data_IF_230301685154
#
_entry.id   IF_230301685154
#
_cell.length_a   1.000
_cell.length_b   1.000
_cell.length_c   1.000
_cell.angle_alpha   90.00
_cell.angle_beta   90.00
_cell.angle_gamma   90.00
#
_symmetry.space_group_name_H-M   'P 1'
#
loop_
_entity.id
_entity.type
_entity.pdbx_description
1 polymer ?
#
# COMPACT_ATOMS: atom_id res chain seq x y z
N UNK A 1 -66.54 -21.81 -30.75
CA UNK A 1 -65.52 -20.60 -31.49
C UNK A 1 -64.78 -20.30 -29.42
N UNK A 2 -63.43 -20.98 -29.66
CA UNK A 2 -62.75 -20.53 -28.05
C UNK A 2 -62.35 -19.06 -28.45
N UNK A 3 -62.62 -17.92 -26.96
CA UNK A 3 -62.28 -16.48 -27.00
C UNK A 3 -61.11 -16.17 -27.57
N UNK A 4 -60.98 -15.72 -28.39
CA UNK A 4 -59.89 -15.35 -28.79
C UNK A 4 -59.09 -14.09 -27.72
N UNK A 5 -60.16 -13.72 -27.40
CA UNK A 5 -59.96 -12.28 -26.29
C UNK A 5 -59.45 -12.81 -25.08
N UNK A 6 -59.53 -13.57 -24.71
CA UNK A 6 -59.38 -14.53 -23.11
C UNK A 6 -57.52 -14.61 -23.19
N UNK A 7 -57.55 -15.60 -24.51
CA UNK A 7 -55.95 -15.95 -25.10
C UNK A 7 -55.63 -14.17 -25.48
N UNK A 8 -56.03 -13.56 -25.90
CA UNK A 8 -55.31 -12.55 -25.89
C UNK A 8 -54.58 -11.48 -24.94
N UNK A 9 -55.52 -11.72 -23.91
CA UNK A 9 -55.38 -10.98 -22.43
C UNK A 9 -54.66 -12.19 -21.80
N UNK A 10 -54.43 -13.02 -21.90
CA UNK A 10 -53.23 -14.18 -21.03
C UNK A 10 -52.07 -13.80 -21.35
N UNK A 11 -52.19 -13.41 -22.85
CA UNK A 11 -50.60 -12.98 -23.69
C UNK A 11 -50.46 -11.89 -23.33
N UNK A 12 -50.99 -10.56 -23.10
CA UNK A 12 -50.60 -9.47 -22.47
C UNK A 12 -49.76 -8.98 -21.63
N UNK A 13 -50.50 -10.35 -20.27
CA UNK A 13 -50.29 -10.12 -19.25
C UNK A 13 -48.71 -10.93 -18.63
N UNK A 14 -49.08 -12.03 -19.30
CA UNK A 14 -47.47 -12.77 -19.56
C UNK A 14 -46.51 -11.95 -20.46
N UNK A 15 -46.63 -11.27 -21.42
CA UNK A 15 -45.81 -9.81 -21.71
C UNK A 15 -45.38 -8.89 -21.05
N UNK A 16 -46.17 -8.65 -20.15
CA UNK A 16 -46.01 -7.67 -18.68
C UNK A 16 -45.06 -7.93 -18.11
N UNK A 17 -45.18 -9.23 -17.09
CA UNK A 17 -44.76 -9.99 -16.50
C UNK A 17 -43.23 -10.50 -16.78
N UNK A 18 -43.10 -10.45 -18.23
CA UNK A 18 -41.67 -10.73 -18.46
C UNK A 18 -40.64 -9.80 -18.70
N UNK A 19 -41.28 -8.91 -19.22
CA UNK A 19 -40.74 -6.82 -19.30
C UNK A 19 -40.47 -6.81 -17.99
N UNK A 20 -41.41 -6.85 -16.75
CA UNK A 20 -41.21 -6.78 -15.30
C UNK A 20 -39.59 -7.23 -14.37
N UNK A 21 -39.84 -8.45 -14.86
CA UNK A 21 -38.84 -9.80 -14.35
C UNK A 21 -37.52 -8.76 -15.55
N UNK A 22 -37.40 -8.79 -16.48
CA UNK A 22 -36.08 -8.44 -16.92
C UNK A 22 -35.94 -7.21 -16.73
N UNK A 23 -36.24 -5.87 -16.18
CA UNK A 23 -36.43 -4.67 -15.83
C UNK A 23 -35.63 -5.00 -14.44
N UNK A 24 -36.45 -5.81 -13.40
CA UNK A 24 -36.29 -6.40 -11.96
C UNK A 24 -34.25 -6.97 -12.38
N UNK A 25 -34.24 -8.00 -12.83
CA UNK A 25 -32.81 -8.58 -13.22
C UNK A 25 -31.94 -7.87 -13.79
N UNK A 26 -31.71 -7.00 -14.60
CA UNK A 26 -31.40 -5.90 -14.91
C UNK A 26 -31.03 -4.72 -13.94
N UNK A 27 -32.05 -4.49 -13.13
CA UNK A 27 -32.02 -3.77 -11.92
C UNK A 27 -30.96 -4.37 -10.38
N UNK A 28 -31.03 -5.55 -10.51
CA UNK A 28 -29.83 -6.56 -9.92
C UNK A 28 -28.61 -6.67 -10.34
N UNK A 29 -28.58 -6.80 -11.64
CA UNK A 29 -27.27 -6.65 -12.39
C UNK A 29 -26.09 -5.82 -12.30
N UNK A 30 -27.00 -4.06 -12.45
CA UNK A 30 -26.67 -2.77 -12.16
C UNK A 30 -26.48 -2.79 -10.51
N UNK A 31 -27.42 -3.07 -9.54
CA UNK A 31 -26.88 -3.41 -8.06
C UNK A 31 -25.46 -3.59 -8.24
N UNK A 32 -25.68 -4.97 -8.34
CA UNK A 32 -23.88 -5.75 -8.37
C UNK A 32 -22.64 -5.23 -8.96
N UNK A 33 -23.09 -4.44 -10.57
CA UNK A 33 -21.96 -3.78 -11.06
C UNK A 33 -21.63 -2.34 -10.27
N UNK A 34 -22.56 -1.60 -9.69
CA UNK A 34 -22.56 -0.79 -8.70
C UNK A 34 -21.25 -0.85 -7.50
N UNK A 35 -21.39 -2.01 -7.38
CA UNK A 35 -20.30 -2.18 -6.29
C UNK A 35 -18.95 -3.12 -6.51
N UNK A 36 -17.88 -2.16 -7.14
CA UNK A 36 -16.72 -1.82 -7.33
C UNK A 36 -16.25 -0.67 -7.79
N UNK A 37 -16.05 0.80 -7.43
CA UNK A 37 -15.04 0.88 -7.88
C UNK A 37 -13.86 0.84 -7.34
N UNK A 38 -12.94 0.26 -8.45
CA UNK A 38 -11.98 -0.17 -8.16
C UNK A 38 -10.91 0.23 -7.66
N UNK A 39 -10.82 1.64 -7.35
CA UNK A 39 -9.71 2.40 -6.49
C UNK A 39 -11.12 3.46 -6.47
N UNK A 40 -10.47 4.49 -5.63
CA UNK A 40 -11.02 5.43 -4.68
C UNK A 40 -10.18 6.84 -5.85
N UNK A 41 -10.91 7.75 -6.63
CA UNK A 41 -10.70 8.41 -7.31
C UNK A 41 -9.18 9.53 -6.45
N UNK A 42 -9.74 9.69 -5.58
CA UNK A 42 -8.22 10.43 -4.72
C UNK A 42 -7.19 9.77 -4.25
N UNK A 43 -6.93 8.73 -4.28
CA UNK A 43 -5.88 7.56 -3.76
C UNK A 43 -5.51 7.17 -5.84
N UNK A 44 -5.95 7.33 -6.46
CA UNK A 44 -5.13 7.26 -7.93
C UNK A 44 -4.90 8.90 -8.14
N UNK A 45 -4.94 9.94 -7.43
CA UNK A 45 -4.05 10.95 -7.80
C UNK A 45 -3.20 11.21 -6.85
N UNK A 46 -2.07 9.90 -6.54
CA UNK A 46 -0.63 9.44 -5.78
C UNK A 46 0.42 10.76 -6.20
N UNK A 47 0.18 10.38 -7.99
CA UNK A 47 1.38 11.29 -8.36
C UNK A 47 1.11 12.67 -8.76
N UNK A 48 0.26 13.55 -8.28
CA UNK A 48 -0.19 14.71 -8.09
C UNK A 48 0.25 16.02 -7.36
N UNK A 49 1.16 15.34 -6.45
CA UNK A 49 2.08 15.73 -5.67
C UNK A 49 1.54 16.29 -4.02
N UNK A 50 -0.06 15.81 -3.98
CA UNK A 50 -0.93 15.87 -2.76
C UNK A 50 -0.56 14.95 -1.59
N UNK A 51 0.42 14.32 -1.79
CA UNK A 51 0.51 13.68 -0.61
C UNK A 51 1.81 14.03 0.53
N UNK A 52 1.73 13.21 1.25
CA UNK A 52 2.83 13.57 2.50
C UNK A 52 4.58 13.00 1.44
N UNK A 53 4.91 11.83 0.91
CA UNK A 53 5.73 11.59 0.29
C UNK A 53 6.08 12.87 -0.91
N UNK A 54 5.79 13.26 -0.69
CA UNK A 54 5.71 14.87 -1.90
C UNK A 54 6.79 15.71 -1.15
N UNK A 55 5.95 15.87 -0.26
CA UNK A 55 6.26 17.05 0.43
C UNK A 55 7.45 16.72 1.58
N UNK A 56 7.69 15.18 1.66
CA UNK A 56 9.05 14.69 2.03
C UNK A 56 9.92 14.96 1.19
N UNK A 57 10.31 14.29 -0.07
CA UNK A 57 11.10 14.62 -0.73
C UNK A 57 11.31 15.39 -1.74
N UNK A 58 10.30 16.60 -1.97
CA UNK A 58 10.53 17.78 -2.54
C UNK A 58 11.02 18.73 -2.22
N UNK A 59 10.49 19.19 -0.81
CA UNK A 59 10.37 20.39 0.11
C UNK A 59 11.31 19.95 1.02
N UNK A 60 11.11 18.89 2.09
CA UNK A 60 11.78 18.54 3.31
C UNK A 60 13.22 18.42 3.16
N UNK A 61 13.27 17.35 1.86
CA UNK A 61 14.95 16.99 1.75
C UNK A 61 15.94 18.11 1.47
N UNK A 62 14.83 19.13 0.96
CA UNK A 62 16.06 20.47 0.65
C UNK A 62 16.24 21.64 1.75
N UNK A 63 14.85 21.65 1.93
CA UNK A 63 14.80 22.77 2.90
C UNK A 63 15.21 22.70 4.36
N UNK A 64 14.46 21.49 5.14
CA UNK A 64 15.06 20.99 6.24
C UNK A 64 15.19 19.37 6.38
N UNK A 65 16.38 19.15 6.08
CA UNK A 65 17.10 17.78 6.22
C UNK A 65 16.38 17.55 7.86
N UNK A 66 16.71 18.43 8.80
CA UNK A 66 16.75 18.10 10.82
C UNK A 66 14.75 17.31 10.59
N UNK A 67 14.15 18.03 10.02
CA UNK A 67 12.10 17.48 9.86
C UNK A 67 12.55 16.31 9.23
N UNK A 68 13.56 15.99 7.74
CA UNK A 68 12.91 15.11 6.96
C UNK A 68 14.00 13.85 8.18
N UNK A 69 14.91 13.71 8.65
CA UNK A 69 15.24 13.07 9.76
C UNK A 69 13.98 12.02 10.94
N UNK A 70 13.94 13.20 11.30
CA UNK A 70 13.31 13.32 12.41
C UNK A 70 11.76 12.65 11.83
N UNK A 71 10.80 12.77 10.84
CA UNK A 71 10.31 11.93 10.40
C UNK A 71 10.15 10.71 9.50
N UNK A 72 12.06 10.28 9.39
CA UNK A 72 12.28 8.63 9.16
C UNK A 72 12.64 8.03 10.27
N UNK A 73 13.21 8.52 10.82
CA UNK A 73 14.06 8.72 12.02
C UNK A 73 15.44 8.28 11.41
N UNK A 74 15.55 8.29 10.22
CA UNK A 74 16.95 8.18 9.27
C UNK A 74 17.29 9.37 8.40
N UNK A 75 18.53 9.65 8.22
CA UNK A 75 19.03 10.80 7.31
C UNK A 75 19.02 10.06 5.74
N UNK A 76 18.96 11.57 4.72
CA UNK A 76 19.39 10.94 2.94
C UNK A 76 19.89 9.95 2.94
N UNK A 77 20.95 9.95 3.36
CA UNK A 77 22.27 9.33 3.03
C UNK A 77 22.21 7.71 4.37
N UNK A 78 21.59 7.32 4.78
CA UNK A 78 21.21 6.37 5.40
C UNK A 78 20.04 5.65 4.70
N UNK A 79 19.14 6.41 4.36
CA UNK A 79 18.03 5.98 3.86
C UNK A 79 18.67 5.75 2.41
N UNK A 80 19.17 6.24 1.07
CA UNK A 80 20.00 5.76 0.57
C UNK A 80 20.84 4.13 0.47
N UNK A 81 21.72 4.34 1.38
CA UNK A 81 22.09 2.99 1.55
C UNK A 81 21.15 1.95 2.31
N UNK A 82 20.34 2.38 2.94
CA UNK A 82 19.01 1.10 3.34
C UNK A 82 18.79 0.36 1.94
N UNK A 83 18.42 1.31 0.93
CA UNK A 83 17.15 1.53 -0.33
C UNK A 83 18.10 0.75 -1.32
N UNK A 84 19.61 1.19 -1.47
CA UNK A 84 20.33 0.10 -1.89
C UNK A 84 20.30 -1.21 -1.90
N UNK A 85 20.56 -1.28 -0.54
CA UNK A 85 20.65 -3.14 -0.31
C UNK A 85 19.39 -3.41 -0.24
N UNK A 86 17.67 -3.27 -0.28
CA UNK A 86 16.76 -3.43 0.02
C UNK A 86 16.15 -3.69 -1.64
N UNK A 87 16.91 -2.38 -2.46
CA UNK A 87 16.25 -2.35 -3.64
C UNK A 87 15.62 -3.41 -4.45
N UNK A 88 16.33 -4.47 -4.53
CA UNK A 88 15.59 -5.63 -5.95
C UNK A 88 14.92 -6.35 -4.76
N UNK A 89 15.15 -6.63 -3.59
CA UNK A 89 13.68 -7.41 -3.27
C UNK A 89 12.16 -6.54 -2.68
N UNK A 90 12.53 -5.67 -2.73
CA UNK A 90 11.05 -4.61 -2.79
C UNK A 90 10.73 -4.02 -4.05
N UNK A 91 11.01 -4.24 -5.16
CA UNK A 91 11.00 -4.00 -6.46
C UNK A 91 9.61 -4.72 -6.71
N UNK A 92 8.57 -3.70 -7.39
CA UNK A 92 7.87 -4.62 -8.29
C UNK A 92 7.67 -4.00 -9.36
N UNK A 93 7.11 -4.89 -10.80
CA UNK A 93 6.87 -4.40 -12.14
C UNK A 93 5.85 -3.60 -12.01
N UNK A 94 5.53 -2.46 -12.93
CA UNK A 94 4.50 -2.20 -13.35
C UNK A 94 2.88 -2.79 -14.06
N UNK A 95 1.97 -2.48 -13.70
CA UNK A 95 0.71 -3.27 -14.38
C UNK A 95 0.19 -2.32 -15.09
N UNK A 96 -0.48 -2.90 -16.23
CA UNK A 96 -1.10 -2.32 -17.48
C UNK A 96 -2.66 -1.18 -16.78
N UNK A 97 -2.64 -1.54 -15.74
CA UNK A 97 -3.95 -0.61 -14.64
C UNK A 97 -3.38 0.44 -13.84
N UNK A 98 -2.09 0.36 -13.24
CA UNK A 98 -1.72 0.77 -12.28
C UNK A 98 -0.04 0.90 -12.25
N UNK A 99 0.31 2.06 -11.75
CA UNK A 99 1.54 2.13 -11.95
C UNK A 99 2.19 1.60 -10.14
N UNK A 100 3.48 0.79 -10.31
CA UNK A 100 3.43 0.13 -8.80
C UNK A 100 4.08 1.65 -8.13
N UNK A 101 4.10 1.14 -6.91
CA UNK A 101 4.76 2.09 -5.59
C UNK A 101 6.50 1.76 -5.89
N UNK A 102 7.17 3.15 -6.07
CA UNK A 102 8.21 3.01 -5.82
C UNK A 102 9.20 2.46 -4.59
N UNK A 103 10.48 1.68 -4.74
CA UNK A 103 10.76 1.20 -3.98
C UNK A 103 11.28 2.18 -2.71
N UNK A 104 11.94 2.89 -3.27
CA UNK A 104 12.20 4.35 -2.23
C UNK A 104 10.82 4.98 -1.61
N UNK A 105 9.85 4.92 -1.76
CA UNK A 105 8.58 5.26 -1.51
C UNK A 105 7.79 3.92 -0.28
N UNK A 106 7.85 2.79 -0.78
CA UNK A 106 7.69 1.76 0.05
C UNK A 106 8.49 1.67 1.82
N UNK A 107 9.83 1.49 1.53
CA UNK A 107 10.82 2.13 2.59
C UNK A 107 10.36 3.15 3.41
N UNK A 108 10.17 4.51 2.73
CA UNK A 108 9.85 5.63 3.70
C UNK A 108 8.65 5.27 4.29
N UNK A 109 7.32 4.91 3.17
CA UNK A 109 6.30 4.22 4.73
C UNK A 109 6.40 3.42 5.62
N UNK A 110 7.44 1.83 5.37
CA UNK A 110 7.66 1.25 6.23
C UNK A 110 8.38 1.77 7.60
N UNK A 111 9.22 2.46 7.01
CA UNK A 111 10.37 3.68 8.43
C UNK A 111 9.29 4.67 9.32
N UNK A 112 8.24 5.28 8.51
CA UNK A 112 7.47 5.82 9.22
C UNK A 112 6.53 4.59 9.96
N UNK A 113 6.05 3.99 9.72
CA UNK A 113 5.30 2.92 10.48
C UNK A 113 6.54 2.55 11.50
N UNK A 114 7.32 2.27 11.33
CA UNK A 114 8.00 1.29 12.14
C UNK A 114 8.34 3.29 13.41
N UNK A 115 8.64 4.18 13.32
CA UNK A 115 9.45 4.92 13.88
C UNK A 115 7.85 5.70 14.80
N UNK A 116 6.84 5.56 14.41
CA UNK A 116 5.32 6.09 15.00
C UNK A 116 4.76 4.92 15.05
N UNK A 117 4.24 3.90 14.58
CA UNK A 117 3.20 2.75 15.09
C UNK A 117 1.89 3.23 14.67
N UNK A 118 1.31 3.81 13.57
CA UNK A 118 0.43 4.80 12.71
C UNK A 118 0.24 3.91 12.51
N UNK A 119 -1.42 3.39 12.27
CA UNK A 119 -2.62 3.04 11.88
C UNK A 119 -1.83 3.13 10.31
N UNK A 120 -2.51 1.42 9.38
CA UNK A 120 -2.44 1.78 8.05
C UNK A 120 -3.23 2.68 7.48
N UNK A 121 -4.62 2.94 7.82
CA UNK A 121 -5.78 3.93 7.66
C UNK A 121 -4.89 5.30 7.73
N UNK A 122 -4.04 5.60 8.75
CA UNK A 122 -3.42 6.84 8.84
C UNK A 122 -2.40 7.34 7.71
N UNK A 123 -1.93 6.07 7.60
CA UNK A 123 -0.66 6.14 6.49
C UNK A 123 -1.58 6.25 5.03
N UNK A 124 -2.23 5.43 4.78
CA UNK A 124 -3.32 5.63 3.40
C UNK A 124 -3.69 7.11 3.43
N UNK A 125 -4.17 8.02 4.19
CA UNK A 125 -4.38 9.13 3.84
C UNK A 125 -3.34 10.10 3.90
N UNK A 126 -2.26 9.99 4.59
CA UNK A 126 -1.22 10.65 4.08
C UNK A 126 -0.37 10.30 3.00
N UNK A 127 -0.11 9.00 2.78
CA UNK A 127 0.60 9.33 1.46
C UNK A 127 -0.47 8.45 0.18
N UNK A 128 -1.60 8.59 0.51
CA UNK A 128 -2.34 8.20 -0.65
C UNK A 128 -2.61 6.89 -1.46
N UNK A 129 -1.47 5.70 -0.49
CA UNK A 129 -1.40 4.39 -0.83
C UNK A 129 -2.85 3.40 0.01
N UNK A 130 -3.63 2.85 -0.69
CA UNK A 130 -4.68 1.84 0.24
C UNK A 130 -4.06 0.85 1.17
N UNK A 131 -4.83 1.10 2.10
CA UNK A 131 -4.46 0.13 3.93
C UNK A 131 -3.88 -0.85 3.02
N UNK A 132 -4.68 -1.73 2.65
CA UNK A 132 -4.91 -3.24 2.07
C UNK A 132 -3.32 -3.18 1.17
N UNK A 133 -2.56 -2.42 0.57
CA UNK A 133 -1.45 -2.28 -0.15
C UNK A 133 -0.70 -1.70 0.64
N UNK A 134 -0.54 -0.89 1.51
CA UNK A 134 0.60 -0.95 2.45
C UNK A 134 0.38 -2.00 4.05
N UNK A 135 -0.61 -2.73 4.33
CA UNK A 135 -0.43 -4.04 5.09
C UNK A 135 0.20 -5.23 4.15
N UNK A 136 0.54 -4.97 2.66
CA UNK A 136 0.82 -6.43 2.10
C UNK A 136 2.34 -5.70 2.23
N UNK A 137 2.71 -4.80 1.76
CA UNK A 137 4.50 -4.41 1.40
C UNK A 137 5.10 -4.12 2.56
N UNK A 138 4.61 -3.35 3.80
CA UNK A 138 5.17 -3.55 5.04
C UNK A 138 6.26 -4.56 5.44
N UNK A 139 5.38 -5.96 5.44
CA UNK A 139 6.04 -6.81 6.20
C UNK A 139 7.00 -7.69 5.37
N UNK A 140 6.73 -7.51 3.50
CA UNK A 140 8.09 -7.72 2.90
C UNK A 140 8.75 -6.59 3.10
N UNK A 141 9.00 -5.34 3.30
CA UNK A 141 10.27 -4.55 3.75
C UNK A 141 10.81 -5.18 4.78
N UNK A 142 10.17 -5.42 5.95
CA UNK A 142 10.66 -5.48 7.07
C UNK A 142 12.22 -6.45 6.97
N UNK A 143 11.13 -7.87 6.21
CA UNK A 143 12.09 -8.78 6.03
C UNK A 143 13.31 -8.84 4.92
N UNK A 144 12.76 -7.60 4.28
CA UNK A 144 14.07 -7.81 3.48
C UNK A 144 15.20 -7.07 4.27
N UNK A 145 14.86 -5.60 5.25
CA UNK A 145 15.15 -5.39 5.95
C UNK A 145 16.44 -6.19 6.93
N UNK A 146 16.03 -7.17 7.57
CA UNK A 146 16.21 -8.09 8.02
C UNK A 146 17.42 -8.97 7.45
N UNK A 147 16.81 -9.38 6.31
CA UNK A 147 17.42 -10.67 5.58
C UNK A 147 19.12 -9.57 5.42
N UNK A 148 18.90 -8.44 4.94
CA UNK A 148 20.28 -7.91 4.48
C UNK A 148 21.17 -7.71 5.77
N UNK A 149 20.48 -6.85 6.93
CA UNK A 149 21.07 -6.21 7.57
C UNK A 149 21.70 -7.40 8.97
N UNK A 150 20.91 -8.36 9.21
CA UNK A 150 21.32 -9.44 10.18
C UNK A 150 22.48 -9.78 9.80
N UNK A 151 23.21 -10.17 8.69
CA UNK A 151 24.78 -10.58 8.69
C UNK A 151 25.80 -9.52 9.20
N UNK A 152 25.69 -8.52 9.11
CA UNK A 152 26.25 -6.98 9.14
C UNK A 152 26.46 -7.05 10.77
N UNK A 153 25.23 -6.85 11.24
CA UNK A 153 24.75 -6.54 12.84
C UNK A 153 23.74 -7.14 13.64
N UNK A 154 23.57 -8.25 13.24
CA UNK A 154 23.09 -9.38 14.46
C UNK A 154 23.84 -10.67 14.66
N UNK A 155 25.19 -10.62 14.72
CA UNK A 155 26.45 -11.23 14.89
C UNK A 155 25.82 -12.16 16.35
N UNK A 156 25.33 -13.10 16.52
CA UNK A 156 25.08 -13.91 17.55
C UNK A 156 26.54 -14.54 17.74
N UNK A 157 27.22 -14.02 19.60
CA UNK A 157 28.78 -14.49 19.82
C UNK A 157 28.11 -16.09 19.96
N UNK A 158 29.42 -16.39 19.23
CA UNK A 158 28.84 -17.93 19.43
C UNK A 158 30.46 -18.67 20.27
N UNK A 159 31.33 -17.96 20.37
CA UNK A 159 32.18 -18.26 21.77
C UNK A 159 32.40 -17.56 22.43
N UNK A 160 32.80 -17.65 23.97
CA UNK A 160 33.02 -16.74 25.13
C UNK A 160 33.60 -15.79 24.77
N UNK A 161 34.57 -15.48 23.79
CA UNK A 161 35.87 -14.25 23.70
C UNK A 161 34.76 -13.01 22.50
N UNK A 162 33.81 -14.21 21.75
CA UNK A 162 32.79 -13.23 21.19
C UNK A 162 32.20 -12.45 21.51
N UNK A 163 31.64 -12.87 22.98
CA UNK A 163 31.00 -11.79 24.43
C UNK A 163 31.93 -10.86 24.60
N UNK A 164 32.82 -10.66 25.01
CA UNK A 164 33.93 -9.93 25.39
C UNK A 164 33.94 -8.81 23.95
N UNK A 165 33.82 -9.29 23.12
CA UNK A 165 34.40 -8.42 21.73
C UNK A 165 33.39 -7.31 21.45
N UNK A 166 31.67 -8.29 21.21
CA UNK A 166 30.87 -7.54 21.49
C UNK A 166 30.46 -6.36 22.83
N UNK A 167 30.98 -6.82 23.91
CA UNK A 167 30.41 -5.55 24.67
C UNK A 167 31.07 -4.91 24.59
N UNK A 168 32.30 -4.41 24.39
CA UNK A 168 33.39 -3.13 24.18
C UNK A 168 32.45 -2.64 22.88
N UNK A 169 32.54 -3.06 21.95
CA UNK A 169 31.74 -2.07 20.43
C UNK A 169 30.15 -1.83 21.13
N UNK A 170 29.43 -2.42 22.24
CA UNK A 170 28.42 -1.77 22.93
C UNK A 170 28.86 -0.72 23.50
N UNK A 171 29.90 -0.34 23.99
CA UNK A 171 30.18 0.29 25.63
C UNK A 171 30.87 1.94 24.61
N UNK A 172 31.25 1.66 23.42
CA UNK A 172 32.23 2.89 22.71
C UNK A 172 30.71 3.09 22.06
N UNK A 173 29.40 3.00 21.83
CA UNK A 173 28.45 3.24 21.00
C UNK A 173 27.02 4.73 21.97
N UNK A 174 27.80 4.32 23.32
CA UNK A 174 26.92 5.75 24.23
C UNK A 174 27.83 6.63 24.24
#
# INVERSE_FOLDING_TARGET
>A
MPNTNISLMHAALAATAIILLRKMLLRLKQKRNRRRLWSRTWLQRRNEGRGVLNMLNQELLQEDPVSYQNYLRLNNKQLGYLLALVKDDITKQDTHLRECIPARSKLQVTLRFLATGETFRSLMYATRIHETTISRFIPEVCNAIVLKLKPNYLKTPNTPEDFHTALEHSMDAI
#
